data_IF_187998198215
#
_entry.id   IF_187998198215
#
_cell.length_a   1.000
_cell.length_b   1.000
_cell.length_c   1.000
_cell.angle_alpha   90.00
_cell.angle_beta   90.00
_cell.angle_gamma   90.00
#
_symmetry.space_group_name_H-M   'P 1'
#
loop_
_entity.id
_entity.type
_entity.pdbx_description
1 polymer ?
#
# COMPACT_ATOMS: atom_id res chain seq x y z
N UNK A 1 -47.59 14.08 -34.06
CA UNK A 1 -46.28 13.33 -33.99
C UNK A 1 -45.46 13.72 -32.67
N UNK A 2 -45.27 12.97 -32.12
CA UNK A 2 -44.68 12.94 -30.85
C UNK A 2 -43.24 12.74 -31.05
N UNK A 3 -42.10 13.71 -30.67
CA UNK A 3 -41.11 13.56 -30.81
C UNK A 3 -40.33 13.76 -29.72
N UNK A 4 -39.48 13.13 -29.02
CA UNK A 4 -38.93 13.17 -27.73
C UNK A 4 -37.25 13.10 -28.03
N UNK A 5 -36.29 14.07 -27.47
CA UNK A 5 -34.77 13.76 -27.34
C UNK A 5 -34.30 14.04 -26.50
N UNK A 6 -33.19 14.06 -26.56
CA UNK A 6 -32.49 13.56 -25.45
C UNK A 6 -31.87 15.55 -24.63
N UNK A 7 -32.15 15.41 -23.16
CA UNK A 7 -32.40 16.74 -22.41
C UNK A 7 -31.53 16.80 -21.41
N UNK A 8 -30.46 17.33 -21.21
CA UNK A 8 -29.68 17.22 -19.87
C UNK A 8 -29.35 18.68 -19.21
N UNK A 9 -29.85 19.04 -18.37
CA UNK A 9 -29.90 19.75 -17.29
C UNK A 9 -28.53 20.08 -16.74
N UNK A 10 -27.74 21.59 -16.69
CA UNK A 10 -26.40 21.47 -16.01
C UNK A 10 -26.24 21.53 -14.49
N UNK A 11 -27.63 21.51 -13.62
CA UNK A 11 -27.85 21.22 -12.14
C UNK A 11 -27.64 19.86 -12.47
N UNK A 12 -27.80 18.87 -13.75
CA UNK A 12 -28.06 17.44 -13.50
C UNK A 12 -26.36 16.86 -13.26
N UNK A 13 -25.19 18.00 -13.01
CA UNK A 13 -24.00 17.77 -14.17
C UNK A 13 -22.52 18.66 -12.89
N UNK A 14 -23.22 19.31 -12.71
CA UNK A 14 -22.35 20.71 -12.33
C UNK A 14 -22.79 20.75 -10.61
N UNK A 15 -21.73 21.35 -10.29
CA UNK A 15 -21.99 21.48 -8.28
C UNK A 15 -22.82 22.64 -7.82
N UNK A 16 -23.72 22.58 -6.90
CA UNK A 16 -24.15 24.05 -6.93
C UNK A 16 -23.38 25.13 -6.34
N UNK A 17 -22.59 24.55 -5.07
CA UNK A 17 -21.75 25.33 -4.38
C UNK A 17 -20.01 24.55 -4.62
N UNK A 18 -19.46 26.01 -4.01
CA UNK A 18 -17.73 26.07 -4.54
C UNK A 18 -17.72 24.47 -4.11
N UNK A 19 -17.85 24.30 -2.41
CA UNK A 19 -17.08 23.04 -1.77
C UNK A 19 -17.67 21.74 -2.24
N UNK A 20 -19.31 21.68 -3.03
CA UNK A 20 -19.34 20.28 -3.53
C UNK A 20 -18.48 19.34 -4.40
N UNK A 21 -18.70 18.18 -4.10
CA UNK A 21 -18.11 17.12 -4.97
C UNK A 21 -19.18 17.26 -6.40
N UNK A 22 -17.98 17.49 -7.45
CA UNK A 22 -18.93 17.16 -9.00
C UNK A 22 -19.36 15.92 -8.81
N UNK A 23 -20.58 15.50 -9.68
CA UNK A 23 -21.01 14.32 -9.57
C UNK A 23 -20.89 13.70 -11.12
N UNK A 24 -20.12 12.32 -11.00
CA UNK A 24 -19.42 11.47 -11.90
C UNK A 24 -20.68 10.88 -12.48
N UNK A 25 -21.25 10.42 -13.50
CA UNK A 25 -22.13 9.88 -14.08
C UNK A 25 -21.26 8.62 -14.98
N UNK A 26 -21.77 7.49 -14.27
CA UNK A 26 -20.89 6.02 -15.02
C UNK A 26 -21.70 5.19 -15.55
N UNK A 27 -21.48 4.89 -17.06
CA UNK A 27 -21.89 3.92 -17.87
C UNK A 27 -21.09 3.10 -17.70
N UNK A 28 -21.82 1.38 -17.66
CA UNK A 28 -20.93 -0.14 -17.10
C UNK A 28 -20.70 -0.41 -18.65
N UNK A 29 -21.59 -0.12 -19.47
CA UNK A 29 -22.06 -0.83 -20.85
C UNK A 29 -20.30 -1.10 -21.33
N UNK A 30 -19.83 -2.18 -21.49
CA UNK A 30 -18.67 -2.64 -22.36
C UNK A 30 -18.60 -2.28 -24.11
N UNK A 31 -19.37 -2.21 -24.65
CA UNK A 31 -19.05 -0.73 -25.43
C UNK A 31 -18.84 0.06 -25.52
N UNK A 32 -18.47 0.68 -24.32
CA UNK A 32 -18.52 2.68 -23.44
C UNK A 32 -17.27 2.36 -23.16
N UNK A 33 -16.33 1.10 -22.78
CA UNK A 33 -15.19 0.68 -22.43
C UNK A 33 -14.31 -0.28 -23.26
N UNK A 34 -14.25 0.32 -24.19
CA UNK A 34 -12.96 -0.90 -25.62
C UNK A 34 -11.93 -0.75 -24.31
N UNK A 35 -10.97 -1.99 -25.21
CA UNK A 35 -10.13 -2.88 -24.76
C UNK A 35 -9.75 -3.10 -23.12
N UNK A 36 -10.67 -4.07 -22.10
CA UNK A 36 -10.52 -4.20 -21.06
C UNK A 36 -9.39 -5.10 -20.76
N UNK A 37 -9.32 -6.02 -21.58
CA UNK A 37 -7.99 -6.88 -21.05
C UNK A 37 -6.45 -6.48 -21.49
N UNK A 38 -6.45 -5.07 -22.36
CA UNK A 38 -5.39 -4.31 -22.51
C UNK A 38 -4.88 -3.59 -21.50
N UNK A 39 -5.97 -2.74 -21.19
CA UNK A 39 -5.98 -1.49 -20.19
C UNK A 39 -5.28 -2.46 -18.68
N UNK A 40 -6.13 -3.76 -18.52
CA UNK A 40 -5.95 -4.18 -17.51
C UNK A 40 -4.38 -4.90 -17.60
N UNK A 41 -4.15 -5.67 -18.48
CA UNK A 41 -2.44 -5.97 -18.92
C UNK A 41 -1.30 -5.06 -18.67
N UNK A 42 -1.61 -3.78 -18.84
CA UNK A 42 -0.67 -2.55 -18.85
C UNK A 42 -0.87 -2.22 -17.21
N UNK A 43 -2.10 -2.08 -16.73
CA UNK A 43 -1.89 -2.00 -15.05
C UNK A 43 -1.36 -2.86 -14.22
N UNK A 44 -1.45 -4.49 -14.45
CA UNK A 44 -0.49 -5.09 -14.37
C UNK A 44 1.01 -5.34 -14.12
N UNK A 45 0.88 -4.89 -15.51
CA UNK A 45 2.63 -4.43 -15.87
C UNK A 45 2.92 -3.13 -15.23
N UNK A 46 2.47 -2.05 -15.02
CA UNK A 46 3.12 -1.16 -14.14
C UNK A 46 2.65 -1.42 -12.67
N UNK A 47 1.70 -2.45 -11.79
CA UNK A 47 1.95 -2.67 -10.59
C UNK A 47 3.43 -3.54 -10.01
N UNK A 48 3.40 -4.54 -11.15
CA UNK A 48 4.40 -4.83 -10.60
C UNK A 48 5.93 -4.67 -10.83
N UNK A 49 5.99 -3.53 -11.36
CA UNK A 49 7.22 -2.45 -11.70
C UNK A 49 7.27 -1.83 -10.84
N UNK A 50 6.05 -0.98 -10.39
CA UNK A 50 6.08 -0.14 -8.95
C UNK A 50 6.42 -0.93 -8.23
N UNK A 51 6.05 -2.34 -7.59
CA UNK A 51 6.36 -3.51 -6.50
C UNK A 51 7.97 -3.44 -6.31
N UNK A 52 8.64 -3.45 -8.03
CA UNK A 52 10.37 -3.59 -8.12
C UNK A 52 10.57 -2.68 -7.39
N UNK A 53 10.15 -1.59 -8.17
CA UNK A 53 11.03 -0.33 -7.90
C UNK A 53 10.90 0.23 -5.75
N UNK A 54 9.35 0.02 -5.03
CA UNK A 54 9.55 0.50 -4.09
C UNK A 54 9.75 -0.73 -2.93
N UNK A 55 10.46 -1.89 -3.76
CA UNK A 55 11.09 -3.47 -2.52
C UNK A 55 12.47 -2.98 -2.04
N UNK A 56 12.28 -1.89 -1.14
CA UNK A 56 13.44 -1.33 -0.35
C UNK A 56 12.97 -2.26 1.51
N UNK A 57 13.62 -3.57 0.80
CA UNK A 57 13.20 -4.55 2.39
C UNK A 57 14.02 -4.40 4.15
N UNK A 58 15.40 -3.51 3.96
CA UNK A 58 16.24 -2.89 4.55
C UNK A 58 15.23 -2.04 5.46
N UNK A 59 15.24 -2.50 6.76
CA UNK A 59 14.48 -1.26 7.61
C UNK A 59 15.51 -0.68 8.60
N UNK A 60 16.63 -1.42 9.11
CA UNK A 60 17.57 -1.26 9.82
C UNK A 60 18.11 -1.89 10.83
N UNK A 61 19.58 -1.71 11.14
CA UNK A 61 19.87 -2.95 12.26
C UNK A 61 19.25 -2.44 14.01
N UNK A 62 19.80 -3.66 14.62
CA UNK A 62 19.68 -2.94 16.08
C UNK A 62 20.66 -2.54 16.31
N UNK A 63 20.88 -1.75 17.62
CA UNK A 63 21.74 -0.59 18.39
C UNK A 63 23.08 -0.84 17.70
N UNK A 64 23.89 -1.29 18.26
CA UNK A 64 25.63 -1.76 17.97
C UNK A 64 25.79 -2.88 17.28
N UNK A 65 24.45 -4.02 17.44
CA UNK A 65 24.81 -5.74 17.28
C UNK A 65 26.01 -6.09 18.55
N UNK A 66 25.52 -6.90 18.24
CA UNK A 66 26.72 -8.28 19.35
C UNK A 66 28.43 -7.98 19.08
N UNK A 67 29.16 -8.34 19.96
CA UNK A 67 30.37 -8.44 19.35
C UNK A 67 30.60 -9.47 18.19
N UNK A 68 30.31 -10.89 18.57
CA UNK A 68 30.25 -11.73 17.93
C UNK A 68 29.49 -11.96 17.21
N UNK A 69 29.24 -13.02 16.39
CA UNK A 69 27.89 -13.75 15.59
C UNK A 69 26.48 -13.84 16.60
N UNK A 70 25.40 -13.70 16.03
CA UNK A 70 24.28 -13.92 16.51
C UNK A 70 24.25 -15.65 16.71
N UNK A 71 23.78 -16.31 17.34
CA UNK A 71 23.65 -18.05 17.50
C UNK A 71 22.37 -18.20 17.48
N UNK A 72 21.67 -17.57 18.80
CA UNK A 72 19.99 -17.54 19.04
C UNK A 72 19.20 -17.05 19.16
N UNK A 73 17.72 -16.58 18.69
CA UNK A 73 17.16 -15.91 18.57
C UNK A 73 15.95 -16.19 19.42
N UNK A 74 14.86 -14.88 19.85
CA UNK A 74 13.99 -15.12 20.44
C UNK A 74 13.06 -13.99 20.76
N UNK A 75 11.78 -14.52 20.57
CA UNK A 75 10.44 -13.43 20.45
C UNK A 75 9.76 -13.55 22.00
N UNK A 76 9.20 -12.65 22.40
CA UNK A 76 7.92 -12.79 23.10
C UNK A 76 6.71 -13.17 22.20
N UNK A 77 6.16 -14.20 22.86
CA UNK A 77 4.34 -14.62 22.80
C UNK A 77 3.11 -13.27 22.93
N UNK A 78 3.36 -12.79 24.13
CA UNK A 78 2.89 -11.86 24.76
C UNK A 78 3.04 -10.24 24.22
N UNK A 79 4.41 -10.41 23.88
CA UNK A 79 4.45 -8.51 23.71
C UNK A 79 5.75 -8.25 22.38
N UNK A 80 5.10 -7.60 21.38
CA UNK A 80 5.69 -7.37 19.98
C UNK A 80 7.20 -6.48 20.36
N UNK A 81 7.35 -6.03 21.10
CA UNK A 81 8.27 -4.98 21.47
C UNK A 81 9.48 -5.64 21.94
N UNK A 82 9.30 -6.54 22.97
CA UNK A 82 10.83 -6.86 23.24
C UNK A 82 11.30 -8.07 22.24
N UNK A 83 12.67 -8.40 21.81
CA UNK A 83 13.76 -9.16 21.09
C UNK A 83 14.92 -9.80 21.77
N UNK A 84 14.98 -10.75 21.96
CA UNK A 84 16.35 -11.43 22.34
C UNK A 84 17.12 -11.67 21.72
N UNK A 85 18.10 -11.78 22.11
CA UNK A 85 19.32 -12.63 21.19
C UNK A 85 21.12 -12.47 21.57
N UNK A 86 20.82 -13.71 21.59
CA UNK A 86 22.46 -14.41 22.28
C UNK A 86 23.49 -14.67 21.36
N UNK A 87 24.69 -14.17 21.27
CA UNK A 87 25.64 -14.04 20.82
C UNK A 87 27.13 -15.07 21.18
N UNK A 88 27.82 -15.66 19.91
CA UNK A 88 28.50 -16.63 20.57
C UNK A 88 30.03 -15.85 21.61
N UNK A 89 29.87 -14.84 21.86
CA UNK A 89 30.67 -14.48 22.77
C UNK A 89 30.27 -15.20 24.39
N UNK A 90 28.79 -15.20 24.59
CA UNK A 90 28.22 -15.69 26.02
C UNK A 90 27.44 -14.32 26.11
N UNK A 91 27.69 -13.18 25.28
CA UNK A 91 26.30 -12.09 26.13
C UNK A 91 24.61 -12.43 25.13
N UNK A 92 24.17 -11.94 26.10
CA UNK A 92 22.60 -11.98 25.85
C UNK A 92 21.85 -10.39 25.98
N UNK A 93 21.17 -10.12 24.52
CA UNK A 93 20.93 -8.39 24.70
C UNK A 93 19.00 -8.82 24.69
N UNK A 94 18.70 -7.89 25.23
CA UNK A 94 16.84 -7.76 24.94
C UNK A 94 17.44 -6.09 24.50
N UNK A 95 16.64 -6.13 23.56
CA UNK A 95 16.22 -5.47 22.71
C UNK A 95 14.69 -4.60 22.89
N UNK A 96 14.57 -3.55 22.07
CA UNK A 96 13.27 -2.62 22.29
C UNK A 96 13.15 -2.37 21.05
N UNK A 97 12.11 -3.40 19.84
CA UNK A 97 12.20 -2.75 18.79
C UNK A 97 11.48 -1.76 18.06
N UNK A 98 10.53 -0.61 19.19
CA UNK A 98 10.38 0.46 18.69
C UNK A 98 11.46 1.42 19.11
N UNK A 99 12.47 1.50 20.07
CA UNK A 99 13.59 2.03 19.50
C UNK A 99 14.47 1.93 18.90
N UNK A 100 14.67 0.95 18.77
CA UNK A 100 15.84 -0.28 17.92
C UNK A 100 17.15 -0.25 18.72
N UNK A 101 17.12 0.02 20.35
CA UNK A 101 17.99 0.16 21.54
C UNK A 101 17.94 -0.86 22.26
#
# INVERSE_FOLDING_TARGET
MKVKTISRSVASTERECKGDLRREFRDLAPESHPMQRAREYTRAVTSAKLDRMFAKPFVGSLGTGHRDGVTATATSRQSLVPFVSGAADGEVRIWDLASRK
#
